data_IF_328566589853
#
_entry.id   IF_328566589853
#
_cell.length_a   1.000
_cell.length_b   1.000
_cell.length_c   1.000
_cell.angle_alpha   90.00
_cell.angle_beta   90.00
_cell.angle_gamma   90.00
#
_symmetry.space_group_name_H-M   'P 1'
#
loop_
_entity.id
_entity.type
_entity.pdbx_description
1 polymer ?
#
# COMPACT_ATOMS: atom_id res chain seq x y z
N UNK A 1 11.15 -15.20 -22.89
CA UNK A 1 11.49 -14.89 -21.99
C UNK A 1 10.66 -13.91 -21.32
N UNK A 2 10.91 -13.95 -19.89
CA UNK A 2 9.49 -13.00 -19.09
C UNK A 2 10.14 -11.83 -19.05
N UNK A 3 9.45 -10.54 -18.37
CA UNK A 3 9.67 -9.28 -18.05
C UNK A 3 10.67 -9.38 -16.75
N UNK A 4 10.13 -10.27 -16.21
CA UNK A 4 11.29 -10.37 -15.10
C UNK A 4 12.79 -11.04 -15.29
N UNK A 5 12.79 -11.98 -15.87
CA UNK A 5 14.31 -12.59 -16.57
C UNK A 5 14.84 -11.67 -17.27
N UNK A 6 14.12 -10.60 -18.31
CA UNK A 6 14.66 -9.52 -18.60
C UNK A 6 15.27 -8.26 -17.56
N UNK A 7 14.62 -8.25 -16.86
CA UNK A 7 14.99 -6.92 -15.51
C UNK A 7 16.17 -7.73 -15.30
N UNK A 8 16.50 -8.58 -14.83
CA UNK A 8 17.54 -9.61 -14.26
C UNK A 8 18.98 -9.32 -14.91
N UNK A 9 18.67 -10.06 -16.18
CA UNK A 9 19.65 -9.86 -16.97
C UNK A 9 20.40 -8.59 -17.30
N UNK A 10 19.19 -7.57 -17.14
CA UNK A 10 20.10 -6.28 -16.86
C UNK A 10 20.66 -5.60 -15.81
N UNK A 11 19.71 -6.01 -14.76
CA UNK A 11 20.52 -5.56 -13.77
C UNK A 11 22.19 -6.42 -13.22
N UNK A 12 22.34 -8.21 -14.00
CA UNK A 12 23.45 -8.33 -13.46
C UNK A 12 24.79 -7.77 -14.37
N UNK A 13 24.30 -7.09 -15.63
CA UNK A 13 25.38 -5.98 -16.27
C UNK A 13 26.28 -5.43 -15.38
N UNK A 14 25.03 -4.58 -14.33
CA UNK A 14 25.92 -3.32 -13.29
C UNK A 14 27.39 -4.37 -12.70
N UNK A 15 28.17 -2.92 -12.42
CA UNK A 15 29.02 -3.24 -11.41
C UNK A 15 28.60 -3.78 -9.88
N UNK A 16 28.83 -4.57 -9.29
CA UNK A 16 28.29 -4.27 -8.19
C UNK A 16 27.98 -3.61 -7.05
N UNK A 17 28.85 -2.73 -7.11
CA UNK A 17 28.13 -1.47 -6.16
C UNK A 17 26.73 -1.01 -6.55
N UNK A 18 26.77 -0.66 -8.11
CA UNK A 18 25.41 -0.37 -8.74
C UNK A 18 24.37 -1.13 -8.27
N UNK A 19 24.45 -2.68 -8.35
CA UNK A 19 23.68 -3.67 -8.06
C UNK A 19 23.05 -3.43 -6.63
N UNK A 20 24.15 -3.19 -5.53
CA UNK A 20 23.90 -3.03 -4.31
C UNK A 20 23.14 -1.46 -4.07
N UNK A 21 23.50 -0.51 -4.94
CA UNK A 21 22.77 0.83 -4.67
C UNK A 21 20.99 0.44 -5.35
N UNK A 22 21.27 -0.15 -6.47
CA UNK A 22 19.50 -0.39 -6.94
C UNK A 22 18.31 -1.49 -5.81
N UNK A 23 19.13 -2.09 -5.06
CA UNK A 23 18.54 -2.81 -4.54
C UNK A 23 17.94 -1.97 -3.05
N UNK A 24 18.78 -1.08 -2.76
CA UNK A 24 18.33 -0.20 -1.76
C UNK A 24 17.77 1.21 -2.07
N UNK A 25 17.54 1.56 -3.61
CA UNK A 25 16.28 2.10 -3.98
C UNK A 25 15.21 1.61 -4.06
N UNK A 26 15.43 0.63 -4.95
CA UNK A 26 14.21 -0.09 -4.94
C UNK A 26 13.47 -0.68 -3.88
N UNK A 27 14.02 -0.93 -2.46
CA UNK A 27 13.66 -1.38 -1.15
C UNK A 27 13.02 0.39 -0.53
N UNK A 28 13.57 0.82 -1.11
CA UNK A 28 13.23 2.14 -0.55
C UNK A 28 11.72 3.03 -1.38
N UNK A 29 11.75 2.88 -2.72
CA UNK A 29 10.59 3.15 -3.28
C UNK A 29 9.48 2.29 -2.87
N UNK A 30 9.31 0.77 -2.42
CA UNK A 30 8.27 0.18 -2.14
C UNK A 30 7.58 0.51 -0.66
N UNK A 31 8.73 1.01 0.38
CA UNK A 31 8.23 1.63 1.48
C UNK A 31 7.49 2.74 1.32
N UNK A 32 8.30 3.59 0.28
CA UNK A 32 7.17 4.69 0.00
C UNK A 32 5.97 5.02 -1.04
N UNK A 33 5.48 3.86 -1.61
CA UNK A 33 4.66 3.26 -2.22
C UNK A 33 3.62 2.63 -1.49
N UNK A 34 3.96 2.16 -0.28
CA UNK A 34 3.10 1.71 0.79
C UNK A 34 2.86 2.59 1.59
N UNK A 35 3.50 3.82 2.10
CA UNK A 35 3.03 4.82 2.79
C UNK A 35 2.45 5.73 1.99
N UNK A 36 1.98 6.02 0.78
CA UNK A 36 1.25 6.80 -0.34
C UNK A 36 0.25 5.96 -0.08
N UNK A 37 0.02 4.59 -0.09
CA UNK A 37 -1.35 4.37 0.06
C UNK A 37 -1.93 4.14 1.35
N UNK A 38 -0.97 4.06 2.63
CA UNK A 38 -2.02 4.08 3.51
C UNK A 38 -2.32 5.64 3.90
N UNK A 39 -1.26 6.53 2.85
CA UNK A 39 -1.91 8.38 3.00
C UNK A 39 -3.18 8.06 2.40
N UNK A 40 -3.64 7.46 1.59
CA UNK A 40 -4.40 7.69 0.18
C UNK A 40 -6.12 6.98 1.30
N UNK A 41 -5.59 5.72 1.95
CA UNK A 41 -6.49 5.30 2.73
C UNK A 41 -7.02 6.10 4.00
N UNK A 42 -6.00 6.92 4.60
CA UNK A 42 -6.39 7.59 5.74
C UNK A 42 -7.18 8.84 5.23
N UNK A 43 -6.82 9.25 3.90
CA UNK A 43 -7.78 10.37 3.50
C UNK A 43 -8.86 9.82 3.16
N UNK A 44 -9.23 9.27 2.61
CA UNK A 44 -10.63 8.24 2.35
C UNK A 44 -11.41 8.54 3.70
N UNK A 45 -10.82 7.35 4.32
CA UNK A 45 -11.70 6.92 5.49
C UNK A 45 -11.78 8.42 6.61
N UNK A 46 -10.74 9.50 6.81
CA UNK A 46 -11.17 10.99 7.19
C UNK A 46 -12.27 11.48 6.50
N UNK A 47 -12.34 11.88 5.11
CA UNK A 47 -13.20 12.28 4.24
C UNK A 47 -14.72 11.64 4.62
N UNK A 48 -14.89 10.27 4.62
CA UNK A 48 -15.95 9.36 5.02
C UNK A 48 -16.62 9.75 6.33
N UNK A 49 -15.93 9.53 7.14
CA UNK A 49 -16.12 10.37 8.56
C UNK A 49 -16.54 11.95 8.25
N UNK A 50 -16.14 12.82 7.99
CA UNK A 50 -16.48 13.97 7.67
C UNK A 50 -17.80 13.89 6.72
N UNK A 51 -17.86 13.61 5.89
CA UNK A 51 -19.29 13.74 5.06
C UNK A 51 -20.37 12.71 5.94
N UNK A 52 -20.25 12.28 7.08
CA UNK A 52 -21.52 11.20 7.17
C UNK A 52 -21.41 9.68 7.20
N UNK A 53 -20.68 9.61 5.87
CA UNK A 53 -20.72 8.71 5.05
C UNK A 53 -20.02 7.43 6.11
N UNK A 54 -19.22 7.56 6.59
CA UNK A 54 -18.81 6.42 7.90
C UNK A 54 -19.28 6.10 9.04
N UNK A 55 -19.52 4.63 9.24
CA UNK A 55 -20.09 4.39 10.34
C UNK A 55 -18.80 4.33 11.46
N UNK A 56 -19.43 4.35 13.11
CA UNK A 56 -18.12 4.28 13.67
C UNK A 56 -18.91 3.95 15.10
N UNK A 57 -18.55 3.38 16.10
CA UNK A 57 -19.18 3.32 17.35
C UNK A 57 -18.45 2.06 18.44
N UNK A 58 -19.16 1.83 19.28
CA UNK A 58 -18.67 0.62 19.77
C UNK A 58 -18.52 -0.73 19.05
N UNK A 59 -18.15 -2.00 19.41
CA UNK A 59 -18.21 -3.26 18.97
C UNK A 59 -19.65 -3.87 18.67
N UNK A 60 -20.56 -3.18 19.78
CA UNK A 60 -21.99 -3.82 19.94
C UNK A 60 -22.81 -2.87 18.87
N UNK A 61 -22.19 -1.49 18.53
CA UNK A 61 -22.05 -0.43 17.32
C UNK A 61 -22.28 -1.59 16.10
N UNK A 62 -21.22 -1.73 16.00
CA UNK A 62 -20.94 -2.53 14.47
C UNK A 62 -21.75 -4.10 14.67
N UNK A 63 -21.80 -4.85 16.15
CA UNK A 63 -22.87 -6.02 15.43
C UNK A 63 -24.30 -5.64 14.85
N UNK A 64 -24.74 -4.59 15.96
CA UNK A 64 -26.31 -4.15 15.25
C UNK A 64 -26.29 -4.00 14.18
N UNK A 65 -25.39 -3.09 14.12
CA UNK A 65 -25.24 -2.28 12.06
C UNK A 65 -25.00 -3.60 10.81
N UNK A 66 -23.81 -4.62 11.68
CA UNK A 66 -24.22 -5.73 10.68
C UNK A 66 -25.36 -6.80 10.07
N UNK A 67 -26.31 -7.04 11.68
CA UNK A 67 -27.42 -7.61 11.51
C UNK A 67 -28.43 -7.16 11.19
N UNK A 68 -28.63 -5.71 11.12
CA UNK A 68 -29.55 -5.17 10.50
C UNK A 68 -29.56 -4.58 8.83
N UNK A 69 -28.67 -5.51 8.68
CA UNK A 69 -28.26 -5.37 7.15
C UNK A 69 -28.92 -6.76 6.66
N UNK A 70 -28.77 -7.62 7.47
CA UNK A 70 -29.60 -8.77 6.92
C UNK A 70 -31.13 -9.02 7.16
#
# INVERSE_FOLDING_TARGET
MTPFQQALDAIERFPADDQEALIEIIQRRLVEQRRAEIARNARATVQAFREGRARYGTVDDLRRDLLDEL
#
